data_IF_290920363890
#
_entry.id   IF_290920363890
#
_cell.length_a   1.000
_cell.length_b   1.000
_cell.length_c   1.000
_cell.angle_alpha   90.00
_cell.angle_beta   90.00
_cell.angle_gamma   90.00
#
_symmetry.space_group_name_H-M   'P 1'
#
loop_
_entity.id
_entity.type
_entity.pdbx_description
1 polymer ?
#
# COMPACT_ATOMS: atom_id res chain seq x y z
N UNK A 1 10.28 11.08 -7.16
CA UNK A 1 9.08 10.24 -6.91
C UNK A 1 8.42 10.51 -5.55
N UNK A 2 7.05 10.90 -5.18
CA UNK A 2 6.50 11.18 -4.29
C UNK A 2 6.01 10.13 -3.50
N UNK A 3 6.38 9.64 -2.39
CA UNK A 3 6.21 7.97 -1.39
C UNK A 3 5.25 9.00 -0.79
N UNK A 4 3.96 8.03 0.03
CA UNK A 4 3.06 7.99 0.95
C UNK A 4 3.85 6.86 1.60
N UNK A 5 3.52 7.28 3.09
CA UNK A 5 3.80 6.26 3.90
C UNK A 5 2.15 6.18 4.58
N UNK A 6 1.65 4.77 4.84
CA UNK A 6 0.30 4.79 5.08
C UNK A 6 0.33 4.57 6.51
N UNK A 7 -0.13 5.09 7.43
CA UNK A 7 0.20 4.51 9.04
C UNK A 7 -1.04 3.79 9.42
N UNK A 8 -0.36 2.49 10.10
CA UNK A 8 -1.32 1.69 10.71
C UNK A 8 -1.99 1.92 11.79
N UNK A 9 -2.84 1.43 12.56
CA UNK A 9 -3.49 1.70 14.43
C UNK A 9 -2.54 1.49 15.06
N UNK A 10 -1.26 1.26 14.51
CA UNK A 10 -0.19 1.67 16.10
C UNK A 10 0.68 2.66 15.88
N UNK A 11 -0.04 3.54 14.73
CA UNK A 11 0.96 5.09 14.47
C UNK A 11 2.09 4.41 14.00
N UNK A 12 2.69 3.83 13.36
CA UNK A 12 4.15 3.40 12.56
C UNK A 12 3.73 3.00 10.96
N UNK A 13 4.64 3.16 9.77
CA UNK A 13 3.83 2.86 8.67
C UNK A 13 4.38 1.68 8.49
N UNK A 14 2.76 1.22 7.51
CA UNK A 14 2.45 -0.48 7.59
C UNK A 14 2.67 -0.60 5.67
N UNK A 15 2.68 0.51 4.80
CA UNK A 15 2.60 0.74 3.75
C UNK A 15 3.15 1.88 2.91
N UNK A 16 4.68 2.25 1.88
CA UNK A 16 4.69 3.11 1.69
C UNK A 16 3.63 3.37 -0.03
N UNK A 17 3.13 3.91 -0.24
CA UNK A 17 2.54 3.80 -1.36
C UNK A 17 3.20 5.01 -2.21
N UNK A 18 3.68 4.58 -3.73
CA UNK A 18 3.92 5.52 -4.57
C UNK A 18 3.32 5.05 -6.05
N UNK A 19 3.37 5.71 -6.95
CA UNK A 19 3.27 5.62 -8.70
C UNK A 19 4.22 5.23 -9.47
N UNK A 20 4.41 4.09 -10.14
CA UNK A 20 5.34 3.86 -11.28
C UNK A 20 5.29 4.65 -12.42
N UNK A 21 6.20 4.68 -13.17
CA UNK A 21 6.40 5.04 -14.29
C UNK A 21 5.11 4.68 -15.78
N UNK A 22 4.52 3.67 -15.39
CA UNK A 22 3.75 2.71 -16.05
C UNK A 22 2.33 3.43 -15.55
N UNK A 23 1.63 4.07 -14.47
CA UNK A 23 1.05 4.60 -14.03
C UNK A 23 0.42 3.95 -12.83
N UNK A 24 0.75 2.74 -12.74
CA UNK A 24 0.36 1.93 -11.77
C UNK A 24 0.54 2.04 -10.41
N UNK A 25 -0.37 2.01 -9.34
CA UNK A 25 0.15 2.15 -7.75
C UNK A 25 1.06 0.96 -7.01
N UNK A 26 1.97 1.19 -6.76
CA UNK A 26 2.59 0.23 -5.67
C UNK A 26 2.78 0.49 -4.24
N UNK A 27 2.07 -0.35 -3.32
CA UNK A 27 2.30 -0.30 -2.13
C UNK A 27 3.14 -1.54 -1.61
N UNK A 28 4.33 -0.63 -1.05
CA UNK A 28 5.58 -1.75 -0.48
C UNK A 28 5.42 -1.62 1.07
N UNK A 29 6.26 -2.68 1.15
CA UNK A 29 6.68 -3.22 2.60
C UNK A 29 8.02 -3.41 2.66
N UNK A 30 8.80 -3.21 3.26
CA UNK A 30 10.29 -4.39 3.51
C UNK A 30 10.87 -4.09 5.34
N UNK A 31 11.42 -5.48 5.29
CA UNK A 31 11.46 -5.58 6.64
C UNK A 31 13.12 -6.52 6.13
N UNK A 32 14.23 -5.55 7.19
CA UNK A 32 15.82 -6.32 6.93
C UNK A 32 15.72 -6.57 8.45
N UNK A 33 16.12 -7.49 8.39
CA UNK A 33 16.51 -8.62 9.45
C UNK A 33 17.36 -7.69 10.25
N UNK A 34 17.56 -7.46 11.63
CA UNK A 34 18.44 -7.41 12.86
C UNK A 34 19.78 -8.42 12.86
N UNK A 35 19.22 -9.67 12.97
CA UNK A 35 20.03 -10.56 14.04
C UNK A 35 20.48 -11.55 12.75
N UNK A 36 21.34 -12.45 12.90
CA UNK A 36 21.74 -13.62 12.31
C UNK A 36 20.66 -14.69 11.89
N UNK A 37 19.87 -14.84 12.66
CA UNK A 37 18.68 -15.76 13.31
C UNK A 37 16.85 -14.85 12.29
N UNK A 38 17.30 -13.59 11.97
CA UNK A 38 16.27 -12.83 11.07
C UNK A 38 16.61 -12.94 9.41
N UNK A 39 15.80 -13.37 8.47
CA UNK A 39 15.81 -13.24 7.32
C UNK A 39 15.27 -11.52 6.93
N UNK A 40 15.67 -10.84 6.03
CA UNK A 40 15.00 -9.56 4.94
C UNK A 40 13.75 -10.31 4.13
N UNK A 41 12.94 -9.76 4.86
CA UNK A 41 10.99 -9.47 4.03
C UNK A 41 10.63 -8.65 2.90
N UNK A 42 10.15 -8.65 1.89
CA UNK A 42 9.57 -7.85 0.90
C UNK A 42 8.28 -7.93 0.23
N UNK A 43 7.48 -6.95 0.05
CA UNK A 43 6.46 -7.17 -0.50
C UNK A 43 6.03 -6.47 -1.20
N UNK A 44 5.15 -5.78 -2.41
CA UNK A 44 4.35 -5.54 -2.80
C UNK A 44 2.79 -5.33 -3.63
N UNK A 45 2.11 -4.83 -3.18
CA UNK A 45 0.83 -4.75 -3.81
C UNK A 45 0.62 -3.87 -5.08
N UNK A 46 0.41 -4.34 -6.32
CA UNK A 46 0.68 -3.56 -7.69
C UNK A 46 -0.98 -3.54 -7.91
N UNK A 47 -1.50 -2.32 -8.04
CA UNK A 47 -2.39 -1.96 -8.43
C UNK A 47 -3.12 -1.29 -9.67
N UNK A 48 -3.62 -1.87 -11.04
CA UNK A 48 -3.86 -1.29 -12.08
C UNK A 48 -4.67 0.23 -11.84
N UNK A 49 -4.73 1.26 -12.54
CA UNK A 49 -5.26 2.30 -12.84
C UNK A 49 -6.93 2.20 -12.70
N UNK A 50 -7.54 1.08 -13.62
CA UNK A 50 -9.17 0.93 -13.27
C UNK A 50 -9.69 0.48 -12.34
N UNK A 51 -8.62 -0.01 -11.52
CA UNK A 51 -9.03 -0.30 -9.92
C UNK A 51 -8.94 1.33 -8.97
N UNK A 52 -8.64 2.00 -9.23
CA UNK A 52 -8.28 3.34 -8.40
C UNK A 52 -9.79 3.89 -7.87
N UNK A 53 -10.73 3.58 -8.85
CA UNK A 53 -12.53 4.63 -8.90
C UNK A 53 -12.76 3.39 -7.10
N UNK A 54 -12.41 1.85 -7.12
CA UNK A 54 -12.94 1.51 -5.93
C UNK A 54 -12.15 1.41 -5.09
N UNK A 55 -10.79 1.93 -4.69
CA UNK A 55 -10.21 2.79 -3.91
C UNK A 55 -11.07 3.65 -3.12
N UNK A 56 -11.33 4.78 -3.95
CA UNK A 56 -12.11 5.77 -3.36
C UNK A 56 -13.27 5.52 -2.98
N UNK A 57 -14.09 4.88 -3.98
CA UNK A 57 -15.65 4.42 -3.23
C UNK A 57 -15.51 3.75 -2.20
N UNK A 58 -14.94 2.97 -1.63
CA UNK A 58 -14.16 1.84 -0.57
C UNK A 58 -14.31 3.25 0.86
N UNK A 59 -13.45 3.92 0.66
CA UNK A 59 -13.39 5.07 1.69
C UNK A 59 -14.75 6.19 1.51
N UNK A 60 -15.17 6.62 0.91
CA UNK A 60 -16.20 7.54 0.37
C UNK A 60 -15.46 8.66 -0.09
N UNK A 61 -14.52 8.60 -0.64
CA UNK A 61 -13.69 9.80 -1.50
C UNK A 61 -14.18 9.97 -2.68
N UNK A 62 -13.64 11.32 -3.09
CA UNK A 62 -14.15 11.01 -4.84
C UNK A 62 -13.43 10.82 -5.75
N UNK A 63 -13.76 9.33 -6.46
CA UNK A 63 -13.00 8.72 -7.78
C UNK A 63 -12.36 9.35 -8.94
N UNK A 64 -12.79 10.73 -8.87
CA UNK A 64 -12.09 11.63 -9.94
C UNK A 64 -10.65 12.31 -9.02
N UNK A 65 -10.47 11.76 -7.97
CA UNK A 65 -9.24 12.96 -7.09
C UNK A 65 -8.19 12.19 -7.71
N UNK A 66 -6.76 12.34 -7.92
CA UNK A 66 -5.51 11.92 -8.48
C UNK A 66 -5.46 10.85 -7.05
N UNK A 67 -5.19 9.88 -7.52
CA UNK A 67 -5.07 8.53 -6.78
C UNK A 67 -3.96 8.65 -5.77
N UNK A 68 -2.43 9.42 -5.39
CA UNK A 68 -1.94 10.11 -4.76
C UNK A 68 -2.45 10.64 -3.67
N UNK A 69 -3.61 11.76 -3.84
CA UNK A 69 -4.67 12.42 -2.97
C UNK A 69 -5.37 11.73 -2.58
N UNK A 70 -5.73 10.58 -3.33
CA UNK A 70 -6.61 9.83 -2.87
C UNK A 70 -6.22 8.98 -1.43
N UNK A 71 -5.11 7.88 -1.41
CA UNK A 71 -3.97 7.53 -0.57
C UNK A 71 -3.42 8.53 0.44
N UNK A 72 -3.58 10.00 0.26
CA UNK A 72 -3.17 10.72 1.37
C UNK A 72 -4.28 10.68 2.88
N UNK A 73 -5.62 11.10 1.82
CA UNK A 73 -6.97 11.12 2.33
C UNK A 73 -6.63 9.90 3.17
N UNK A 74 -6.61 8.99 2.85
CA UNK A 74 -6.99 7.54 3.74
C UNK A 74 -6.01 7.55 4.73
N UNK A 75 -4.69 7.83 4.41
CA UNK A 75 -3.66 7.72 6.03
C UNK A 75 -4.38 8.98 6.93
N UNK A 76 -4.77 10.53 5.99
CA UNK A 76 -4.96 11.49 7.06
C UNK A 76 -6.22 10.83 8.00
N UNK A 77 -7.17 10.13 7.28
CA UNK A 77 -8.45 9.70 8.12
C UNK A 77 -8.22 8.84 9.36
N UNK A 78 -6.72 8.20 9.15
CA UNK A 78 -6.40 7.01 10.28
C UNK A 78 -6.67 5.73 9.87
N UNK A 79 -6.79 5.44 7.92
CA UNK A 79 -7.43 3.96 7.54
C UNK A 79 -6.65 3.69 6.87
N UNK A 80 -5.23 3.84 7.31
CA UNK A 80 -4.20 2.71 6.59
C UNK A 80 -4.09 1.41 7.11
N UNK A 81 -4.44 1.03 7.94
CA UNK A 81 -4.78 -0.61 8.60
C UNK A 81 -5.82 -1.28 7.66
N UNK A 82 -6.58 0.24 7.58
CA UNK A 82 -8.28 -1.08 6.58
C UNK A 82 -7.91 -0.97 5.03
N UNK A 83 -6.91 0.47 4.69
CA UNK A 83 -6.41 -0.08 3.02
C UNK A 83 -5.52 -1.57 3.32
N UNK A 84 -4.46 -1.39 3.79
CA UNK A 84 -3.45 -2.71 3.94
C UNK A 84 -4.52 -4.19 3.63
N UNK A 85 -5.50 -3.99 4.62
CA UNK A 85 -6.30 -5.53 4.94
C UNK A 85 -7.07 -5.52 3.53
N UNK A 86 -7.80 -4.34 2.97
CA UNK A 86 -8.01 -4.25 2.07
C UNK A 86 -7.55 -5.01 0.40
N UNK A 87 -6.16 -4.83 0.47
CA UNK A 87 -5.33 -4.88 -0.67
C UNK A 87 -5.25 -6.28 -0.48
N UNK A 88 -4.75 -7.08 1.38
CA UNK A 88 -4.06 -8.34 1.45
C UNK A 88 -5.32 -9.02 1.00
N UNK A 89 -6.43 -9.31 1.70
CA UNK A 89 -7.97 -9.44 1.19
C UNK A 89 -8.16 -9.43 0.07
N UNK A 90 -7.69 -9.24 -0.74
CA UNK A 90 -8.25 -8.61 -2.63
C UNK A 90 -9.56 -8.52 -2.67
N UNK A 91 -9.91 -7.13 -1.25
CA UNK A 91 -11.15 -6.44 -1.72
C UNK A 91 -10.89 -5.31 -2.71
N UNK A 92 -10.13 -4.81 -2.64
CA UNK A 92 -9.36 -4.33 -3.68
C UNK A 92 -8.57 -4.95 -5.00
N UNK A 93 -8.37 -5.42 -5.57
CA UNK A 93 -8.03 -6.25 -7.23
C UNK A 93 -6.86 -5.33 -6.97
N UNK A 94 -5.87 -6.32 -7.15
CA UNK A 94 -4.07 -6.32 -7.22
C UNK A 94 -3.28 -7.63 -7.54
N UNK A 95 -2.05 -7.27 -7.66
CA UNK A 95 -0.98 -8.42 -7.92
C UNK A 95 -0.38 -8.35 -6.68
N UNK A 96 0.24 -9.35 -6.00
CA UNK A 96 1.09 -9.49 -4.98
C UNK A 96 2.46 -9.66 -5.69
N UNK A 97 3.42 -9.38 -5.07
CA UNK A 97 4.63 -9.94 -5.02
C UNK A 97 4.88 -9.77 -3.86
N UNK A 98 5.97 -10.86 -3.74
CA UNK A 98 6.63 -11.58 -2.33
C UNK A 98 7.88 -11.90 -2.66
N UNK A 99 9.52 -11.35 -1.40
CA UNK A 99 10.27 -11.78 -2.00
C UNK A 99 10.97 -12.35 0.22
N UNK A 100 11.50 -13.42 0.27
CA UNK A 100 11.95 -13.46 1.71
C UNK A 100 13.05 -14.66 1.27
N UNK A 101 14.28 -13.92 2.32
CA UNK A 101 15.35 -14.47 2.27
C UNK A 101 15.34 -15.03 3.71
N UNK A 102 15.42 -16.65 3.52
CA UNK A 102 16.23 -17.19 5.05
C UNK A 102 17.29 -17.38 4.94
N UNK A 103 17.53 -17.04 6.57
CA UNK A 103 19.39 -17.49 6.84
C UNK A 103 19.52 -18.65 6.07
#
# INVERSE_FOLDING_TARGET
MSQISIIGDEGTPVLYASLALEGKLFFEFEYYGLHENEGDYEFNHTVEPEEFPQIANRFGLNPTDPILIIVQQITDMGKGQELERALTKKEIKNELWTWLNTP
#
